data_IF_911489672532
#
_entry.id   IF_911489672532
#
_cell.length_a   1.000
_cell.length_b   1.000
_cell.length_c   1.000
_cell.angle_alpha   90.00
_cell.angle_beta   90.00
_cell.angle_gamma   90.00
#
_symmetry.space_group_name_H-M   'P 1'
#
loop_
_entity.id
_entity.type
_entity.pdbx_description
1 polymer ?
#
# COMPACT_ATOMS: atom_id res chain seq x y z
N UNK A 1 9.52 -15.53 -4.64
CA UNK A 1 8.42 -14.78 -4.22
C UNK A 1 6.95 -15.19 -5.54
N UNK A 2 5.45 -15.40 -5.71
CA UNK A 2 4.81 -15.87 -6.21
C UNK A 2 4.74 -14.31 -7.78
N UNK A 3 4.81 -12.99 -7.02
CA UNK A 3 5.16 -12.06 -8.13
C UNK A 3 6.39 -12.43 -9.26
N UNK A 4 7.61 -12.97 -9.04
CA UNK A 4 8.17 -13.63 -9.77
C UNK A 4 7.93 -14.96 -11.01
N UNK A 5 7.06 -15.54 -11.01
CA UNK A 5 6.60 -16.53 -11.37
C UNK A 5 6.69 -15.66 -13.30
N UNK A 6 6.77 -16.61 -13.90
CA UNK A 6 6.60 -16.50 -15.71
C UNK A 6 5.10 -16.33 -15.39
N UNK A 7 4.26 -17.37 -14.87
CA UNK A 7 2.75 -17.11 -15.75
C UNK A 7 1.94 -17.18 -14.18
N UNK A 8 1.69 -15.67 -14.00
CA UNK A 8 1.06 -15.21 -13.28
C UNK A 8 -0.79 -14.65 -13.57
N UNK A 9 -0.92 -14.88 -14.79
CA UNK A 9 -2.03 -14.39 -15.32
C UNK A 9 -3.48 -15.18 -15.01
N UNK A 10 -3.08 -16.67 -14.42
CA UNK A 10 -4.04 -17.44 -14.05
C UNK A 10 -4.32 -17.56 -12.83
N UNK A 11 -3.63 -16.49 -11.79
CA UNK A 11 -4.45 -16.90 -10.40
C UNK A 11 -4.85 -16.04 -9.47
N UNK A 12 -5.89 -17.07 -9.09
CA UNK A 12 -6.89 -16.23 -8.28
C UNK A 12 -6.70 -15.35 -7.36
N UNK A 13 -7.00 -14.41 -7.77
CA UNK A 13 -6.48 -12.96 -6.95
C UNK A 13 -7.91 -12.32 -5.71
N UNK A 14 -7.78 -11.68 -4.71
CA UNK A 14 -9.12 -11.11 -4.29
C UNK A 14 -9.42 -9.86 -5.54
N UNK A 15 -8.75 -9.08 -5.87
CA UNK A 15 -8.80 -8.30 -6.98
C UNK A 15 -9.34 -8.75 -8.65
N UNK A 16 -8.89 -10.00 -9.00
CA UNK A 16 -9.41 -10.56 -10.38
C UNK A 16 -10.43 -11.14 -9.59
N UNK A 17 -11.23 -11.47 -8.56
CA UNK A 17 -12.85 -12.16 -8.52
C UNK A 17 -13.31 -10.79 -7.88
N UNK A 18 -13.19 -10.17 -7.45
CA UNK A 18 -14.31 -8.69 -7.65
C UNK A 18 -13.93 -8.20 -8.70
N UNK A 19 -13.43 -8.03 -9.79
CA UNK A 19 -13.10 -7.28 -11.08
C UNK A 19 -14.41 -8.37 -11.89
N UNK A 20 -14.34 -9.75 -11.88
CA UNK A 20 -15.28 -10.39 -12.62
C UNK A 20 -16.83 -10.48 -11.88
N UNK A 21 -17.00 -9.61 -11.05
CA UNK A 21 -18.06 -8.88 -10.20
C UNK A 21 -18.30 -7.59 -10.71
N UNK A 22 -17.93 -6.97 -10.93
CA UNK A 22 -17.82 -5.54 -11.97
C UNK A 22 -17.06 -5.03 -11.03
N UNK A 23 -16.39 -4.99 -10.41
CA UNK A 23 -15.60 -3.85 -8.90
C UNK A 23 -13.77 -3.59 -9.93
N UNK A 24 -13.72 -2.17 -9.41
CA UNK A 24 -12.44 -1.65 -10.29
C UNK A 24 -11.55 -1.91 -9.27
N UNK A 25 -10.41 -2.99 -9.49
CA UNK A 25 -9.05 -2.76 -8.33
C UNK A 25 -8.29 -2.18 -8.90
N UNK A 26 -7.60 -1.74 -7.97
CA UNK A 26 -6.37 -0.94 -7.87
C UNK A 26 -5.34 -1.32 -7.42
N UNK A 27 -4.08 -1.27 -7.70
CA UNK A 27 -3.18 -1.61 -6.70
C UNK A 27 -2.10 0.08 -6.48
N UNK A 28 -2.05 0.46 -5.39
CA UNK A 28 -1.17 1.43 -4.82
C UNK A 28 -0.05 1.37 -4.53
N UNK A 29 1.35 1.46 -4.70
CA UNK A 29 2.76 1.26 -4.43
C UNK A 29 3.19 2.44 -4.02
N UNK A 30 3.70 2.30 -2.91
CA UNK A 30 4.87 4.22 -2.38
C UNK A 30 6.34 4.01 -3.15
N UNK A 31 6.68 2.71 -3.48
CA UNK A 31 8.16 2.29 -3.99
C UNK A 31 7.73 2.21 -5.48
N UNK A 32 9.04 1.79 -6.35
CA UNK A 32 8.86 1.59 -7.39
C UNK A 32 8.74 -0.11 -7.63
N UNK A 33 7.21 0.10 -8.39
CA UNK A 33 6.77 -1.17 -8.94
C UNK A 33 7.31 -2.28 -9.82
N UNK A 34 8.47 -1.80 -10.22
CA UNK A 34 9.08 -2.63 -10.48
C UNK A 34 10.54 -3.90 -9.85
N UNK A 35 10.42 -3.30 -8.43
CA UNK A 35 10.90 -4.06 -7.68
C UNK A 35 9.89 -5.45 -7.19
N UNK A 36 10.50 -6.43 -7.35
CA UNK A 36 9.90 -7.89 -7.45
C UNK A 36 8.98 -8.04 -8.62
N UNK A 37 8.78 -7.26 -9.42
CA UNK A 37 7.93 -7.26 -10.53
C UNK A 37 6.51 -7.36 -10.12
N UNK A 38 6.38 -6.24 -8.93
CA UNK A 38 4.63 -5.71 -8.59
C UNK A 38 3.52 -5.54 -9.87
N UNK A 39 4.29 -4.28 -10.51
CA UNK A 39 3.64 -4.12 -11.69
C UNK A 39 3.17 -4.81 -12.81
N UNK A 40 4.18 -5.84 -12.88
CA UNK A 40 3.48 -6.68 -14.05
C UNK A 40 2.92 -7.77 -13.22
N UNK A 41 3.06 -8.20 -11.94
CA UNK A 41 2.18 -8.87 -11.61
C UNK A 41 0.53 -8.66 -11.46
N UNK A 42 0.38 -7.24 -10.74
CA UNK A 42 -1.07 -6.87 -10.50
C UNK A 42 -1.75 -6.61 -11.72
N UNK A 43 -0.66 -5.68 -12.80
CA UNK A 43 -1.70 -5.79 -13.84
C UNK A 43 -1.66 -7.12 -15.02
N UNK A 44 -1.10 -8.07 -14.77
CA UNK A 44 -1.33 -9.53 -15.10
C UNK A 44 -2.70 -9.99 -14.47
N UNK A 45 -3.47 -9.51 -13.18
CA UNK A 45 -4.49 -9.81 -12.38
C UNK A 45 -5.77 -8.76 -12.68
N UNK A 46 -5.56 -7.83 -13.51
CA UNK A 46 -6.55 -7.03 -14.15
C UNK A 46 -6.70 -5.73 -12.76
N UNK A 47 -5.61 -5.73 -12.41
CA UNK A 47 -5.17 -4.07 -11.58
C UNK A 47 -5.00 -3.05 -12.34
N UNK A 48 -5.56 -2.01 -11.92
CA UNK A 48 -5.25 -0.43 -12.02
C UNK A 48 -3.68 -0.37 -11.06
N UNK A 49 -2.53 -0.15 -11.83
CA UNK A 49 -1.23 -0.25 -11.18
C UNK A 49 -1.09 1.33 -10.90
N UNK A 50 -0.78 2.12 -9.48
CA UNK A 50 -0.10 2.95 -9.26
C UNK A 50 0.90 2.84 -8.68
N UNK A 51 2.38 3.16 -9.28
CA UNK A 51 3.56 3.29 -8.48
C UNK A 51 3.92 4.90 -8.44
N UNK A 52 4.74 5.07 -7.62
CA UNK A 52 5.52 6.36 -7.12
C UNK A 52 6.09 6.84 -8.37
N UNK A 53 6.17 6.50 -9.47
CA UNK A 53 6.62 7.13 -10.66
C UNK A 53 5.13 7.77 -11.51
N UNK A 54 4.10 7.46 -11.01
CA UNK A 54 2.42 8.40 -11.70
C UNK A 54 2.28 8.84 -10.59
N UNK A 55 2.91 9.48 -9.53
CA UNK A 55 2.22 10.39 -8.20
C UNK A 55 1.90 11.48 -8.97
N UNK A 56 1.22 12.25 -8.74
CA UNK A 56 0.60 13.90 -8.83
C UNK A 56 1.94 14.42 -8.45
N UNK A 57 2.63 15.33 -9.61
CA UNK A 57 3.35 15.91 -9.05
C UNK A 57 3.62 17.18 -8.13
N UNK A 58 4.65 17.23 -7.82
CA UNK A 58 4.85 18.02 -6.28
C UNK A 58 4.41 17.49 -5.21
N UNK A 59 3.84 16.33 -4.93
CA UNK A 59 3.44 15.40 -3.90
C UNK A 59 3.77 15.04 -2.89
N UNK A 60 4.94 14.40 -3.59
CA UNK A 60 6.06 13.44 -2.81
C UNK A 60 7.13 14.97 -2.06
N UNK A 61 7.10 15.12 -1.18
CA UNK A 61 8.04 15.85 -0.13
C UNK A 61 9.19 15.01 0.31
N UNK A 62 8.99 14.01 0.40
CA UNK A 62 9.74 12.57 1.53
C UNK A 62 9.92 11.47 1.20
N UNK A 63 11.13 11.01 0.67
CA UNK A 63 11.11 9.62 0.12
C UNK A 63 12.60 8.95 0.54
N UNK A 64 12.54 7.56 0.72
CA UNK A 64 13.50 6.90 1.09
C UNK A 64 13.43 5.84 -0.21
N UNK A 65 14.70 4.86 0.12
CA UNK A 65 15.11 3.64 -0.95
C UNK A 65 14.03 2.92 -1.35
N UNK A 66 12.96 2.94 -0.09
CA UNK A 66 11.47 1.89 -0.65
C UNK A 66 10.67 2.78 -1.47
N UNK A 67 10.65 3.80 -0.85
CA UNK A 67 9.55 4.46 -1.40
C UNK A 67 9.17 5.88 -0.43
N UNK A 68 8.33 6.75 -1.43
CA UNK A 68 7.45 7.64 -0.28
C UNK A 68 7.02 7.35 0.74
N UNK A 69 7.09 8.78 1.58
CA UNK A 69 6.24 8.82 2.74
C UNK A 69 5.35 7.93 3.00
N UNK A 70 4.38 7.32 3.81
CA UNK A 70 3.33 6.38 4.00
C UNK A 70 1.93 7.60 3.68
N UNK A 71 2.07 8.93 4.47
CA UNK A 71 1.48 10.32 3.92
C UNK A 71 1.34 10.09 2.55
N UNK A 72 2.67 10.66 2.02
CA UNK A 72 2.08 10.71 0.38
C UNK A 72 1.54 9.98 -0.29
N UNK A 73 1.69 8.69 0.12
CA UNK A 73 0.95 7.67 -0.77
C UNK A 73 -0.15 7.54 -0.57
N UNK A 74 -0.86 7.76 0.81
CA UNK A 74 -2.38 8.05 1.29
C UNK A 74 -2.91 9.28 0.68
N UNK A 75 -1.97 10.46 0.56
CA UNK A 75 -2.56 11.62 -0.47
C UNK A 75 -2.99 11.01 -1.86
N UNK A 76 -1.80 10.37 -2.55
CA UNK A 76 -2.40 9.97 -3.79
C UNK A 76 -2.98 8.63 -4.12
N UNK A 77 -3.43 8.39 -2.39
CA UNK A 77 -4.43 7.47 -2.59
C UNK A 77 -6.10 8.20 -2.85
N UNK A 78 -6.42 8.99 -1.89
CA UNK A 78 -6.91 10.12 -2.05
C UNK A 78 -7.92 10.62 -3.15
N UNK A 79 -6.99 10.71 -4.07
CA UNK A 79 -7.14 11.34 -5.19
C UNK A 79 -6.97 10.40 -6.04
N UNK A 80 -7.21 9.11 -6.52
CA UNK A 80 -7.69 7.72 -7.05
C UNK A 80 -8.58 7.34 -6.50
N UNK A 81 -9.05 7.27 -5.21
CA UNK A 81 -10.47 6.54 -4.36
C UNK A 81 -11.42 8.21 -4.85
N UNK A 82 -11.25 9.40 -4.95
CA UNK A 82 -12.14 10.30 -5.70
C UNK A 82 -12.11 10.04 -6.95
N UNK A 83 -11.23 10.03 -8.02
CA UNK A 83 -11.44 9.86 -9.44
C UNK A 83 -12.42 8.75 -9.59
N UNK A 84 -11.99 7.45 -8.63
CA UNK A 84 -12.54 6.30 -9.01
C UNK A 84 -14.35 5.90 -8.20
N UNK A 85 -14.60 6.70 -6.89
CA UNK A 85 -15.89 7.28 -6.33
C UNK A 85 -16.78 7.86 -7.45
N UNK A 86 -16.29 8.84 -8.37
CA UNK A 86 -16.85 9.91 -9.55
C UNK A 86 -17.55 9.01 -10.31
N UNK A 87 -16.85 7.44 -10.73
CA UNK A 87 -17.65 6.95 -11.79
C UNK A 87 -18.62 5.98 -11.43
N UNK A 88 -19.01 5.99 -10.00
CA UNK A 88 -20.28 5.08 -9.36
C UNK A 88 -20.13 3.92 -9.56
N UNK A 89 -19.01 3.30 -10.19
CA UNK A 89 -18.21 1.83 -9.82
C UNK A 89 -18.38 1.55 -8.40
N UNK A 90 -18.41 -0.12 -8.21
CA UNK A 90 -17.54 -0.37 -6.98
C UNK A 90 -15.93 -0.60 -7.11
N UNK A 91 -15.18 0.07 -6.28
CA UNK A 91 -14.27 -0.27 -6.26
C UNK A 91 -13.35 -0.97 -5.13
N UNK A 92 -11.64 -1.45 -5.50
CA UNK A 92 -11.24 -2.54 -4.72
C UNK A 92 -9.64 -1.35 -4.68
N UNK A 93 -9.43 -1.17 -3.69
CA UNK A 93 -7.58 -0.68 -3.39
C UNK A 93 -6.97 -1.83 -2.75
N UNK A 94 -6.07 -1.78 -3.19
CA UNK A 94 -4.75 -2.80 -2.63
C UNK A 94 -3.67 -1.61 -2.36
N UNK A 95 -3.30 -1.07 -0.89
CA UNK A 95 -2.40 0.08 -0.71
C UNK A 95 -1.66 -0.32 0.17
N UNK A 96 -0.17 -0.32 -0.75
CA UNK A 96 0.78 -1.23 -0.13
C UNK A 96 1.68 -0.09 0.76
N UNK A 97 2.24 0.01 1.54
CA UNK A 97 2.82 0.87 2.50
C UNK A 97 4.71 0.66 2.34
N UNK A 98 5.56 1.91 2.68
CA UNK A 98 6.85 1.42 2.85
C UNK A 98 7.82 1.99 4.11
N UNK A 99 6.85 2.80 4.43
CA UNK A 99 7.83 3.93 6.09
C UNK A 99 7.86 2.72 7.01
N UNK A 100 7.45 1.54 7.10
CA UNK A 100 7.24 0.71 8.69
C UNK A 100 8.88 -0.65 8.05
N UNK A 101 9.17 -0.05 7.01
CA UNK A 101 10.44 -0.88 6.50
C UNK A 101 12.10 -0.14 6.72
N UNK A 102 12.82 -0.80 7.06
CA UNK A 102 14.18 -0.51 7.16
C UNK A 102 14.53 0.72 6.05
N UNK A 103 15.03 1.84 6.57
CA UNK A 103 15.84 2.25 7.58
C UNK A 103 14.78 2.96 8.87
N UNK A 104 13.57 2.81 8.47
CA UNK A 104 12.68 3.24 9.37
C UNK A 104 12.69 5.27 9.35
N UNK A 105 12.66 5.69 8.13
CA UNK A 105 12.95 6.49 7.83
C UNK A 105 11.80 7.22 7.54
N UNK A 106 11.35 8.74 8.28
CA UNK A 106 9.96 9.17 7.72
C UNK A 106 10.24 11.13 7.77
N UNK A 107 9.38 11.77 7.46
CA UNK A 107 9.55 13.26 7.64
C UNK A 107 9.69 13.56 9.12
N UNK A 108 10.32 14.55 9.15
CA UNK A 108 10.56 15.24 10.85
C UNK A 108 9.20 15.93 11.37
N UNK A 109 9.11 15.47 12.66
CA UNK A 109 8.21 16.88 13.01
C UNK A 109 6.69 16.37 13.14
N UNK A 110 6.35 14.82 12.24
CA UNK A 110 5.19 14.16 12.19
C UNK A 110 5.06 13.73 13.53
N UNK A 111 5.83 13.08 14.37
CA UNK A 111 5.57 12.26 15.55
C UNK A 111 6.98 12.71 16.38
N UNK A 112 6.41 12.28 17.96
CA UNK A 112 7.24 12.65 18.81
C UNK A 112 8.73 11.99 18.92
N UNK A 113 8.90 10.39 18.07
CA UNK A 113 10.47 9.93 18.16
C UNK A 113 10.99 10.92 16.88
N UNK A 114 12.14 11.02 16.35
CA UNK A 114 13.02 11.75 15.61
C UNK A 114 13.23 10.51 14.61
N UNK A 115 13.62 11.01 13.24
CA UNK A 115 14.16 10.34 11.97
C UNK A 115 15.42 10.26 12.08
N UNK A 116 16.25 8.77 12.11
CA UNK A 116 15.09 7.94 12.00
C UNK A 116 15.09 7.09 13.19
N UNK A 117 13.69 6.69 13.35
CA UNK A 117 13.20 6.04 14.77
C UNK A 117 13.33 4.70 15.03
N UNK A 118 14.41 4.20 14.51
CA UNK A 118 14.28 2.60 14.54
C UNK A 118 13.06 2.20 14.30
N UNK A 119 12.23 1.06 14.50
CA UNK A 119 11.68 0.26 14.26
C UNK A 119 10.30 0.82 15.26
N UNK A 120 10.27 1.30 16.30
CA UNK A 120 9.54 1.90 16.97
C UNK A 120 9.20 3.67 16.57
N UNK A 121 9.31 3.88 15.78
CA UNK A 121 9.31 5.30 15.03
C UNK A 121 8.70 4.64 13.96
N UNK A 122 9.19 3.75 12.98
CA UNK A 122 8.47 3.10 12.01
C UNK A 122 7.26 3.01 11.92
N UNK A 123 6.77 2.01 13.22
CA UNK A 123 5.34 2.08 13.56
C UNK A 123 4.83 2.83 13.74
N UNK A 124 5.30 4.02 14.63
CA UNK A 124 4.50 4.80 15.21
C UNK A 124 4.20 6.08 14.23
N UNK A 125 4.87 5.94 13.19
CA UNK A 125 4.58 7.04 12.01
C UNK A 125 4.01 6.51 11.03
N UNK A 126 4.24 5.00 10.63
CA UNK A 126 3.19 4.04 9.52
C UNK A 126 1.59 4.48 10.52
N UNK A 127 1.14 4.40 11.75
CA UNK A 127 -0.14 4.34 12.54
C UNK A 127 -0.27 6.12 12.39
N UNK A 128 0.61 7.08 12.68
CA UNK A 128 0.18 7.73 12.24
C UNK A 128 -0.79 8.61 10.97
N UNK A 129 0.10 8.06 10.01
CA UNK A 129 0.12 8.08 8.74
C UNK A 129 -1.37 7.71 8.10
N UNK A 130 -1.89 6.41 8.59
CA UNK A 130 -3.21 5.98 8.81
C UNK A 130 -4.08 6.96 9.60
N UNK A 131 -3.76 6.83 10.53
CA UNK A 131 -4.94 7.48 11.40
C UNK A 131 -5.05 9.26 10.58
N UNK A 132 -3.92 9.64 9.89
CA UNK A 132 -4.67 11.13 9.16
C UNK A 132 -5.12 10.73 8.18
N UNK A 133 -4.92 9.49 6.77
CA UNK A 133 -5.96 8.99 5.58
C UNK A 133 -7.17 8.66 6.24
N UNK A 134 -7.40 8.20 7.41
CA UNK A 134 -8.78 7.83 8.13
C UNK A 134 -9.84 9.48 8.52
N UNK A 135 -9.22 10.53 8.90
CA UNK A 135 -9.40 11.73 9.22
C UNK A 135 -9.52 12.56 7.74
N UNK A 136 -8.74 12.56 6.84
CA UNK A 136 -8.87 12.94 5.48
C UNK A 136 -10.39 12.21 4.86
N UNK A 137 -10.31 10.70 4.94
CA UNK A 137 -11.23 9.92 4.43
C UNK A 137 -13.13 10.26 4.96
N UNK A 138 -12.55 10.55 5.79
CA UNK A 138 -14.29 10.49 7.12
C UNK A 138 -15.16 12.11 6.06
N UNK A 139 -14.02 12.92 5.73
CA UNK A 139 -14.66 13.47 4.68
C UNK A 139 -15.24 13.60 3.28
N UNK A 140 -14.98 12.61 2.88
CA UNK A 140 -15.35 11.97 1.23
C UNK A 140 -17.00 11.49 1.50
N UNK A 141 -17.73 11.80 0.56
CA UNK A 141 -19.23 10.76 -0.30
C UNK A 141 -18.81 9.26 0.00
N UNK A 142 -18.08 8.72 -0.27
CA UNK A 142 -17.59 7.55 -0.32
C UNK A 142 -17.27 6.66 1.12
N UNK A 143 -16.64 7.57 1.73
CA UNK A 143 -16.38 7.28 3.19
C UNK A 143 -17.29 6.03 4.23
N UNK A 144 -19.23 6.31 3.69
CA UNK A 144 -19.55 5.35 4.66
C UNK A 144 -20.21 4.02 4.15
N UNK A 145 -19.38 4.29 2.88
CA UNK A 145 -20.09 2.93 2.03
C UNK A 145 -18.86 2.24 1.35
N UNK A 146 -17.80 2.17 2.43
CA UNK A 146 -16.51 1.70 2.42
C UNK A 146 -15.98 1.35 3.45
N UNK A 147 -15.24 -0.07 3.31
CA UNK A 147 -14.58 -0.74 4.37
C UNK A 147 -13.10 -0.72 4.38
N UNK A 148 -12.50 -0.60 5.51
CA UNK A 148 -11.30 -0.51 5.45
C UNK A 148 -10.64 -1.50 6.19
N UNK A 149 -9.87 -2.27 5.24
CA UNK A 149 -8.87 -3.26 6.07
C UNK A 149 -7.30 -3.34 5.96
N UNK A 150 -7.04 -3.39 7.42
CA UNK A 150 -5.66 -2.86 7.50
C UNK A 150 -4.71 -4.38 8.16
N UNK A 151 -4.11 -4.99 7.53
CA UNK A 151 -3.44 -6.04 7.54
C UNK A 151 -2.36 -5.97 7.63
N UNK A 152 -0.99 -6.48 8.21
CA UNK A 152 0.20 -6.68 8.35
C UNK A 152 0.74 -7.66 7.06
N UNK A 153 1.31 -7.63 6.05
CA UNK A 153 2.38 -8.39 4.96
C UNK A 153 2.70 -9.82 5.76
N UNK A 154 3.50 -9.46 6.72
CA UNK A 154 3.99 -10.43 7.49
C UNK A 154 4.40 -10.05 9.22
N UNK A 155 4.82 -10.80 10.46
CA UNK A 155 5.18 -10.37 10.92
C UNK A 155 6.79 -9.86 10.89
N UNK A 156 6.82 -9.18 12.17
CA UNK A 156 8.80 -8.86 12.36
C UNK A 156 9.26 -10.00 12.85
N UNK A 157 10.73 -10.06 11.93
CA UNK A 157 11.88 -11.11 12.07
C UNK A 157 10.83 -12.35 11.25
N UNK A 158 10.29 -12.18 10.53
CA UNK A 158 10.01 -13.83 9.27
C UNK A 158 10.99 -14.13 8.67
N UNK A 159 11.67 -13.93 8.85
CA UNK A 159 13.55 -14.51 8.16
C UNK A 159 13.71 -15.36 9.16
N UNK A 160 13.83 -16.91 8.57
CA UNK A 160 14.41 -17.89 9.56
C UNK A 160 14.99 -18.84 9.05
N UNK A 161 15.55 -20.07 9.48
CA UNK A 161 16.10 -21.01 8.73
C UNK A 161 15.33 -22.39 7.99
N UNK A 162 14.34 -21.80 8.44
CA UNK A 162 13.19 -22.73 7.67
C UNK A 162 12.80 -22.27 6.77
N UNK A 163 12.07 -23.01 5.43
CA UNK A 163 12.20 -22.73 3.67
C UNK A 163 10.83 -21.64 4.08
N UNK A 164 9.93 -22.17 4.66
CA UNK A 164 8.44 -21.44 5.32
C UNK A 164 7.93 -21.51 7.03
N UNK A 165 8.70 -20.66 7.36
CA UNK A 165 8.45 -20.65 8.68
C UNK A 165 6.77 -20.44 9.25
N UNK A 166 5.77 -21.09 9.34
CA UNK A 166 4.50 -21.26 9.31
C UNK A 166 4.25 -20.14 10.42
N UNK A 167 4.80 -20.54 11.56
CA UNK A 167 4.27 -20.05 12.71
C UNK A 167 5.16 -18.07 12.73
N UNK A 168 5.68 -17.99 11.91
CA UNK A 168 6.34 -16.65 11.85
C UNK A 168 5.56 -15.77 10.85
N UNK A 169 4.95 -16.00 9.53
CA UNK A 169 3.88 -15.47 9.01
C UNK A 169 2.67 -15.52 9.79
N UNK A 170 2.13 -15.94 10.64
CA UNK A 170 0.54 -15.59 11.44
C UNK A 170 1.00 -14.15 11.95
N UNK A 171 -0.58 -13.20 10.94
CA UNK A 171 -0.59 -12.46 11.35
C UNK A 171 -1.73 -11.36 12.15
#
# INVERSE_FOLDING_TARGET
SVVRWPNVANLNTLGGTLAARGWTPHFLYGGYGMFDNMNGYFDAQGYQVTDRTNFKEGLVKFENIWGVADEHLFDQALINLDQEAATGKPFFFHIMTTSNHRPFTYPDGRIDIPSPGKRAGGVKYADFAVGQFIEMARKKPWFDNTIFVFVADHCASSAGKAKIPVYRYHI
#
